data_IF_387902004854
#
_entry.id   IF_387902004854
#
_cell.length_a   1.000
_cell.length_b   1.000
_cell.length_c   1.000
_cell.angle_alpha   90.00
_cell.angle_beta   90.00
_cell.angle_gamma   90.00
#
_symmetry.space_group_name_H-M   'P 1'
#
loop_
_entity.id
_entity.type
_entity.pdbx_description
1 polymer ?
#
# COMPACT_ATOMS: atom_id res chain seq x y z
N UNK A 1 -36.98 -50.42 19.80
CA UNK A 1 -35.95 -50.53 18.71
C UNK A 1 -35.68 -49.26 18.04
N UNK A 2 -37.19 -48.48 17.69
CA UNK A 2 -37.58 -46.98 17.07
C UNK A 2 -36.92 -46.17 17.88
N UNK A 3 -37.00 -45.80 18.96
CA UNK A 3 -36.73 -45.07 19.59
C UNK A 3 -34.92 -44.36 19.35
N UNK A 4 -34.01 -45.83 19.42
CA UNK A 4 -32.47 -46.08 19.17
C UNK A 4 -32.17 -45.49 17.80
N UNK A 5 -33.18 -46.27 16.85
CA UNK A 5 -32.90 -45.58 15.65
C UNK A 5 -33.07 -44.02 15.15
N UNK A 6 -33.93 -43.82 15.90
CA UNK A 6 -34.37 -42.02 16.00
C UNK A 6 -33.20 -41.48 16.48
N UNK A 7 -33.08 -41.76 18.05
CA UNK A 7 -32.22 -40.78 18.62
C UNK A 7 -30.95 -41.16 17.72
N UNK A 8 -30.20 -42.35 17.26
CA UNK A 8 -29.29 -42.31 16.39
C UNK A 8 -29.12 -41.44 14.89
N UNK A 9 -30.18 -40.85 14.39
CA UNK A 9 -30.80 -39.89 13.16
C UNK A 9 -30.19 -38.48 13.85
N UNK A 10 -30.89 -38.15 15.00
CA UNK A 10 -30.49 -37.00 15.52
C UNK A 10 -29.22 -36.69 15.80
N UNK A 11 -28.08 -37.37 16.46
CA UNK A 11 -27.29 -37.69 16.50
C UNK A 11 -26.28 -37.18 15.25
N UNK A 12 -26.41 -38.08 14.40
CA UNK A 12 -25.69 -38.24 13.26
C UNK A 12 -25.99 -36.20 12.43
N UNK A 13 -27.40 -36.10 12.50
CA UNK A 13 -27.59 -34.57 12.03
C UNK A 13 -27.14 -33.39 13.21
N UNK A 14 -26.82 -34.06 14.09
CA UNK A 14 -26.47 -32.34 15.14
C UNK A 14 -24.87 -32.60 14.75
N UNK A 15 -24.20 -33.57 14.68
CA UNK A 15 -22.19 -34.08 14.22
C UNK A 15 -22.42 -33.10 12.92
N UNK A 16 -23.27 -33.88 11.80
CA UNK A 16 -23.40 -32.85 10.47
C UNK A 16 -23.29 -31.42 10.76
N UNK A 17 -24.10 -31.04 11.57
CA UNK A 17 -24.37 -29.11 11.04
C UNK A 17 -22.97 -28.99 11.92
N UNK A 18 -22.67 -29.70 13.19
CA UNK A 18 -21.62 -28.94 13.50
C UNK A 18 -20.41 -29.33 12.83
N UNK A 19 -20.32 -29.63 11.66
CA UNK A 19 -19.20 -30.20 10.47
C UNK A 19 -19.12 -28.94 9.82
N UNK A 20 -20.22 -28.21 9.33
CA UNK A 20 -20.63 -27.57 8.69
C UNK A 20 -20.25 -26.08 8.64
N UNK A 21 -20.24 -26.18 10.14
CA UNK A 21 -19.72 -24.86 10.77
C UNK A 21 -17.86 -24.44 10.60
N UNK A 22 -17.79 -25.01 9.45
CA UNK A 22 -16.37 -24.43 9.10
C UNK A 22 -15.77 -22.70 9.64
N UNK A 23 -14.82 -22.85 10.17
CA UNK A 23 -14.39 -21.70 10.53
C UNK A 23 -13.74 -20.86 9.31
N UNK A 24 -14.41 -20.39 8.58
CA UNK A 24 -14.48 -19.16 7.60
C UNK A 24 -13.17 -18.22 7.95
N UNK A 25 -13.06 -17.81 9.35
CA UNK A 25 -12.07 -17.03 10.12
C UNK A 25 -10.29 -17.51 9.57
N UNK A 26 -10.00 -18.92 9.20
CA UNK A 26 -8.84 -19.40 9.17
C UNK A 26 -8.13 -19.39 8.15
N UNK A 27 -8.66 -18.53 7.26
CA UNK A 27 -7.88 -18.19 5.69
C UNK A 27 -6.65 -16.64 6.28
N UNK A 28 -5.92 -17.26 5.94
CA UNK A 28 -4.24 -16.02 5.72
C UNK A 28 -4.71 -15.16 4.84
N UNK A 29 -4.86 -14.37 5.41
CA UNK A 29 -4.86 -13.15 3.54
C UNK A 29 -3.56 -12.16 4.26
N UNK A 30 -2.83 -12.22 2.81
CA UNK A 30 -1.52 -11.61 2.52
C UNK A 30 -1.74 -10.10 2.28
N UNK A 31 -1.65 -9.43 3.10
CA UNK A 31 -1.62 -7.96 2.48
C UNK A 31 -0.85 -7.71 1.56
N UNK A 32 -1.20 -7.30 0.50
CA UNK A 32 -0.57 -6.79 -0.89
C UNK A 32 -0.46 -5.42 -1.66
N UNK A 33 0.73 -5.33 -1.27
CA UNK A 33 0.66 -3.63 -1.70
C UNK A 33 0.45 -3.32 -3.34
N UNK A 34 -0.19 -2.44 -3.54
CA UNK A 34 -0.31 -2.05 -5.13
C UNK A 34 0.24 -0.47 -5.56
N UNK A 35 0.63 -0.78 -6.43
CA UNK A 35 1.51 0.77 -6.52
C UNK A 35 2.85 0.90 -6.41
N UNK A 36 3.25 2.42 -6.86
CA UNK A 36 4.62 2.25 -5.60
C UNK A 36 4.74 2.14 -4.30
N UNK A 37 5.52 1.09 -3.60
CA UNK A 37 6.04 0.76 -2.37
C UNK A 37 6.53 2.17 -1.96
N UNK A 38 6.14 3.10 -1.13
CA UNK A 38 6.90 4.11 -0.57
C UNK A 38 7.08 4.10 0.95
N UNK A 39 7.98 4.42 1.73
CA UNK A 39 8.04 4.22 2.70
C UNK A 39 8.61 6.00 3.19
N UNK A 40 8.63 6.48 4.47
CA UNK A 40 9.09 7.47 4.73
C UNK A 40 10.45 8.02 4.91
N UNK A 41 11.42 6.42 4.89
CA UNK A 41 12.43 6.38 4.40
C UNK A 41 13.07 6.65 3.20
N UNK A 42 12.18 6.50 2.12
CA UNK A 42 12.73 6.72 0.90
C UNK A 42 12.47 7.90 0.47
N UNK A 43 11.34 8.73 0.93
CA UNK A 43 11.09 10.23 1.24
C UNK A 43 12.02 11.18 2.13
N UNK A 44 12.55 10.96 3.05
CA UNK A 44 13.69 11.10 3.67
C UNK A 44 15.35 11.40 2.63
N UNK A 45 15.08 10.28 1.76
CA UNK A 45 16.31 10.86 1.12
C UNK A 45 16.05 11.71 0.40
N UNK A 46 15.00 12.21 -0.20
CA UNK A 46 14.96 13.47 -1.01
C UNK A 46 15.77 14.94 -0.33
N UNK A 47 15.79 15.83 -1.29
CA UNK A 47 16.71 17.08 -0.94
C UNK A 47 16.19 18.09 -2.53
N UNK A 48 15.92 19.04 -2.19
CA UNK A 48 15.50 20.02 -3.47
C UNK A 48 17.04 20.33 -4.33
N UNK A 49 16.74 20.61 -5.62
CA UNK A 49 17.69 20.44 -6.53
C UNK A 49 18.33 18.70 -7.26
N UNK A 50 17.70 18.05 -6.95
CA UNK A 50 17.88 16.65 -7.04
C UNK A 50 17.84 16.77 -8.50
N UNK A 51 18.35 15.97 -9.35
CA UNK A 51 17.72 15.73 -11.09
C UNK A 51 16.65 14.68 -11.15
N UNK A 52 15.78 14.74 -12.19
CA UNK A 52 15.17 13.33 -12.48
C UNK A 52 15.43 12.21 -12.30
N UNK A 53 16.86 11.97 -12.58
CA UNK A 53 17.01 10.78 -12.34
C UNK A 53 17.46 10.05 -10.95
N UNK A 54 17.86 11.37 -10.62
CA UNK A 54 17.99 10.97 -8.58
C UNK A 54 16.97 10.22 -8.20
N UNK A 55 15.95 11.65 -8.73
CA UNK A 55 14.75 11.28 -7.92
C UNK A 55 14.01 9.63 -8.33
N UNK A 56 14.19 9.41 -9.86
CA UNK A 56 14.37 7.94 -9.68
C UNK A 56 14.58 6.70 -9.65
N UNK A 57 15.86 7.07 -8.79
CA UNK A 57 16.56 6.40 -8.31
C UNK A 57 16.46 6.26 -7.05
N UNK A 58 15.80 7.21 -6.58
CA UNK A 58 15.20 7.00 -4.89
C UNK A 58 13.91 6.22 -4.76
N UNK A 59 12.67 6.68 -5.70
CA UNK A 59 11.68 6.81 -5.48
C UNK A 59 10.59 5.69 -6.73
N UNK A 60 12.01 5.22 -7.28
CA UNK A 60 11.30 4.46 -8.89
C UNK A 60 10.74 4.85 -9.80
N UNK A 61 10.08 4.41 -10.52
CA UNK A 61 9.01 4.88 -11.45
C UNK A 61 7.55 5.27 -10.78
N UNK A 62 7.31 6.55 -11.31
CA UNK A 62 5.90 7.02 -10.71
C UNK A 62 4.65 6.56 -11.67
N UNK A 63 3.35 6.55 -11.01
CA UNK A 63 2.43 5.50 -11.66
C UNK A 63 2.01 6.58 -12.49
N UNK A 64 2.17 8.22 -12.75
CA UNK A 64 1.48 9.38 -13.60
C UNK A 64 2.47 10.68 -13.59
N UNK A 65 2.68 10.80 -15.08
CA UNK A 65 3.71 11.94 -14.84
C UNK A 65 2.11 13.06 -15.97
N UNK A 66 2.84 14.17 -15.57
CA UNK A 66 2.01 15.12 -16.22
C UNK A 66 2.20 15.11 -17.94
N UNK A 67 1.08 15.11 -18.59
CA UNK A 67 1.03 14.38 -19.83
C UNK A 67 1.38 16.19 -20.72
N UNK A 68 1.12 17.14 -20.21
CA UNK A 68 1.41 18.31 -20.30
C UNK A 68 2.98 19.09 -20.31
N UNK A 69 3.53 18.63 -18.99
CA UNK A 69 4.66 18.88 -18.92
C UNK A 69 5.42 18.18 -17.90
N UNK A 70 6.90 17.89 -17.79
CA UNK A 70 7.55 16.75 -16.40
C UNK A 70 7.52 17.22 -15.52
N UNK A 71 6.77 18.05 -15.36
CA UNK A 71 7.14 19.33 -14.39
C UNK A 71 6.77 18.45 -12.94
N UNK A 72 5.59 17.55 -12.69
CA UNK A 72 4.98 16.63 -12.00
C UNK A 72 5.06 15.41 -12.12
N UNK A 73 5.24 14.41 -10.78
CA UNK A 73 5.26 13.27 -11.10
C UNK A 73 4.60 12.43 -9.94
N UNK A 74 3.83 11.98 -9.73
CA UNK A 74 2.53 11.08 -8.51
C UNK A 74 2.95 9.79 -8.81
N UNK A 75 3.29 9.49 -7.50
CA UNK A 75 3.47 8.61 -6.77
C UNK A 75 1.96 8.33 -5.83
N UNK A 76 1.31 6.71 -5.97
CA UNK A 76 0.48 6.38 -5.06
C UNK A 76 0.55 4.52 -4.69
N UNK A 77 0.64 4.27 -3.63
CA UNK A 77 0.12 2.80 -3.26
C UNK A 77 -0.76 2.89 -2.70
N UNK A 78 -1.79 1.45 -2.17
CA UNK A 78 -2.03 1.08 -1.85
C UNK A 78 -2.14 -0.13 -0.77
N UNK A 79 -1.99 0.17 0.14
CA UNK A 79 -1.88 -1.06 1.05
C UNK A 79 -3.35 -1.68 1.84
N UNK A 80 -3.95 -3.13 1.50
CA UNK A 80 -5.11 -3.65 2.18
C UNK A 80 -4.64 -4.29 2.87
N UNK A 81 -5.01 -4.10 4.31
CA UNK A 81 -4.91 -4.60 5.87
C UNK A 81 -5.94 -5.62 5.84
N UNK A 82 -6.26 -6.74 5.40
CA UNK A 82 -7.34 -7.35 5.87
C UNK A 82 -8.57 -7.02 4.91
N UNK A 83 -9.75 -6.67 5.78
CA UNK A 83 -11.14 -7.36 5.21
C UNK A 83 -11.51 -5.37 5.01
N UNK A 84 -11.47 -4.97 5.90
CA UNK A 84 -12.12 -3.06 6.20
C UNK A 84 -11.13 -2.14 5.80
N UNK A 85 -9.65 -2.03 5.84
CA UNK A 85 -8.72 -1.35 5.91
C UNK A 85 -7.69 -1.03 4.71
N UNK A 86 -8.51 -0.34 3.63
CA UNK A 86 -7.53 0.28 2.71
C UNK A 86 -6.49 1.47 3.56
N UNK A 87 -5.34 1.92 3.23
CA UNK A 87 -4.22 2.38 3.59
C UNK A 87 -3.87 3.10 1.88
N UNK A 88 -4.54 4.17 1.16
CA UNK A 88 -3.66 5.05 0.17
C UNK A 88 -2.83 6.05 0.71
N UNK A 89 -1.91 6.04 0.14
CA UNK A 89 -0.46 7.20 0.47
C UNK A 89 -0.16 7.43 -0.97
N UNK A 90 -0.55 8.84 -1.16
CA UNK A 90 0.08 9.55 -2.21
C UNK A 90 1.29 10.16 -2.31
N UNK A 91 2.01 10.89 -3.25
CA UNK A 91 3.25 11.70 -3.04
C UNK A 91 3.09 12.40 -4.57
N UNK A 92 3.32 13.79 -4.75
CA UNK A 92 3.48 13.92 -6.06
C UNK A 92 4.85 15.11 -5.45
N UNK A 93 5.90 15.10 -6.54
CA UNK A 93 7.16 15.34 -6.47
C UNK A 93 7.07 16.77 -7.95
N UNK A 94 7.48 18.31 -7.33
CA UNK A 94 7.16 19.04 -8.64
C UNK A 94 8.71 19.61 -9.10
N UNK A 95 9.05 19.16 -10.15
CA UNK A 95 10.18 20.01 -10.94
C UNK A 95 10.31 21.30 -11.45
N UNK A 96 11.25 21.75 -10.84
CA UNK A 96 11.27 23.32 -11.81
C UNK A 96 13.19 23.02 -12.74
N UNK A 97 12.89 23.38 -13.89
CA UNK A 97 13.79 23.38 -14.73
C UNK A 97 14.71 22.20 -14.67
N UNK A 98 13.86 20.87 -14.61
CA UNK A 98 14.31 19.28 -14.15
C UNK A 98 15.21 19.32 -13.18
N UNK A 99 14.68 19.98 -12.08
CA UNK A 99 15.71 19.96 -10.89
C UNK A 99 14.37 19.69 -9.76
N UNK A 100 14.05 18.97 -8.34
CA UNK A 100 13.46 19.11 -7.37
C UNK A 100 12.82 19.77 -7.23
N UNK A 101 12.29 21.02 -7.06
CA UNK A 101 11.66 22.24 -6.35
C UNK A 101 10.84 21.80 -4.83
N UNK A 102 9.92 20.86 -4.94
CA UNK A 102 9.05 20.63 -3.57
C UNK A 102 8.29 19.14 -4.01
N UNK A 103 7.84 18.93 -2.89
CA UNK A 103 7.26 17.51 -2.48
C UNK A 103 5.72 18.08 -1.68
N UNK A 104 4.78 17.10 -2.14
CA UNK A 104 3.66 17.39 -1.57
C UNK A 104 2.91 16.00 -1.17
N UNK A 105 1.71 16.22 -0.13
CA UNK A 105 1.01 14.41 -0.16
C UNK A 105 1.11 13.87 0.99
N UNK A 106 0.97 12.99 1.32
CA UNK A 106 0.81 12.25 2.96
C UNK A 106 1.82 11.71 3.38
N UNK A 107 3.22 12.57 2.95
CA UNK A 107 4.47 12.07 3.56
C UNK A 107 5.07 13.51 4.32
N UNK A 108 5.77 12.88 5.34
CA UNK A 108 6.40 14.07 5.79
C UNK A 108 7.44 14.82 4.83
N UNK A 109 7.84 16.41 5.19
CA UNK A 109 8.83 16.71 4.28
C UNK A 109 10.09 16.22 5.19
N UNK A 110 11.40 16.36 4.75
CA UNK A 110 11.89 15.78 5.18
C UNK A 110 13.01 17.03 5.97
N UNK A 111 13.48 16.98 6.89
CA UNK A 111 14.02 17.80 7.57
C UNK A 111 15.18 18.74 6.58
N UNK A 112 15.85 17.55 6.28
CA UNK A 112 17.30 17.97 5.55
C UNK A 112 16.73 18.38 3.56
N UNK A 113 15.01 18.43 3.80
CA UNK A 113 14.84 18.43 2.04
C UNK A 113 15.76 20.32 1.44
N UNK A 114 15.42 20.90 2.26
CA UNK A 114 16.12 22.00 1.51
C UNK A 114 17.59 22.38 1.44
N UNK A 115 18.55 21.40 1.71
CA UNK A 115 19.29 21.40 2.23
C UNK A 115 20.18 20.20 0.76
N UNK A 116 20.74 21.20 -0.49
CA UNK A 116 20.77 20.03 -1.57
C UNK A 116 22.06 19.34 -1.10
N UNK A 117 21.84 18.32 -1.81
CA UNK A 117 23.16 17.52 -1.98
C UNK A 117 24.25 17.93 -2.44
N UNK A 118 25.45 17.78 -2.10
CA UNK A 118 27.04 18.38 -2.00
C UNK A 118 27.11 17.35 -3.28
N UNK A 119 27.52 18.25 -4.65
CA UNK A 119 28.48 17.56 -5.93
C UNK A 119 29.19 17.83 -5.92
#
# INVERSE_FOLDING_TARGET
MLVKKSLAVWLSAVVMTVMLSGCSSWVYRISIPQGNFLEQSDVDKLRVQMTQEQVLYVLGSPVAKNAFSDDSWHYSYTLNIGRDSEHRKSLVVYFEDGRLARISGDFEEPEEFNIPLEQ
#
